data_IF_642392688702
#
_entry.id   IF_642392688702
#
_cell.length_a   1.000
_cell.length_b   1.000
_cell.length_c   1.000
_cell.angle_alpha   90.00
_cell.angle_beta   90.00
_cell.angle_gamma   90.00
#
_symmetry.space_group_name_H-M   'P 1'
#
loop_
_entity.id
_entity.type
_entity.pdbx_description
1 polymer ?
#
# COMPACT_ATOMS: atom_id res chain seq x y z
N UNK A 1 2.94 -72.48 -34.54
CA UNK A 1 2.61 -71.20 -34.77
C UNK A 1 2.80 -70.26 -33.75
N UNK A 2 4.21 -69.58 -33.76
CA UNK A 2 4.46 -68.88 -32.35
C UNK A 2 4.33 -67.27 -32.53
N UNK A 3 3.66 -67.49 -31.51
CA UNK A 3 3.27 -66.27 -31.03
C UNK A 3 4.02 -65.78 -29.74
N UNK A 4 4.98 -64.62 -30.16
CA UNK A 4 5.92 -63.81 -29.24
C UNK A 4 5.14 -62.95 -28.60
N UNK A 5 5.69 -63.31 -26.88
CA UNK A 5 5.13 -62.50 -26.13
C UNK A 5 6.53 -61.27 -26.08
N UNK A 6 5.62 -59.84 -26.49
CA UNK A 6 6.33 -58.23 -26.28
C UNK A 6 6.60 -58.30 -24.68
N UNK A 7 7.38 -58.05 -24.38
CA UNK A 7 7.47 -57.59 -22.79
C UNK A 7 8.03 -55.86 -23.00
N UNK A 8 7.03 -55.06 -22.64
CA UNK A 8 7.32 -53.96 -22.11
C UNK A 8 8.20 -53.57 -21.12
N UNK A 9 9.08 -52.64 -21.04
CA UNK A 9 9.92 -51.92 -19.66
C UNK A 9 9.27 -50.97 -19.23
N UNK A 10 8.95 -51.62 -17.91
CA UNK A 10 8.64 -50.69 -17.24
C UNK A 10 9.26 -49.34 -16.50
N UNK A 11 9.73 -48.23 -17.85
CA UNK A 11 10.16 -46.94 -17.13
C UNK A 11 9.80 -46.59 -15.36
N UNK A 12 10.71 -47.19 -14.77
CA UNK A 12 10.33 -46.67 -13.22
C UNK A 12 10.95 -45.16 -13.62
N UNK A 13 9.75 -44.00 -13.55
CA UNK A 13 10.67 -43.00 -13.14
C UNK A 13 11.05 -42.55 -11.96
N UNK A 14 11.96 -42.90 -11.49
CA UNK A 14 12.29 -42.11 -10.08
C UNK A 14 12.64 -40.43 -9.67
N UNK A 15 11.29 -40.58 -10.11
CA UNK A 15 11.05 -38.54 -9.39
C UNK A 15 11.72 -38.19 -8.07
N UNK A 16 13.27 -38.16 -7.70
CA UNK A 16 13.85 -37.91 -6.91
C UNK A 16 12.83 -36.48 -6.73
N UNK A 17 12.10 -36.30 -5.70
CA UNK A 17 11.50 -35.74 -5.35
C UNK A 17 13.23 -34.71 -4.75
N UNK A 18 13.40 -33.82 -4.84
CA UNK A 18 14.30 -33.20 -4.76
C UNK A 18 13.59 -31.81 -3.38
N UNK A 19 13.11 -32.23 -2.14
CA UNK A 19 13.12 -31.61 -1.24
C UNK A 19 13.87 -29.98 -1.15
N UNK A 20 12.86 -29.14 -2.17
CA UNK A 20 13.92 -27.58 -2.13
C UNK A 20 13.42 -27.25 -0.59
N UNK A 21 14.06 -27.37 0.28
CA UNK A 21 14.32 -26.53 1.41
C UNK A 21 13.58 -25.30 0.88
N UNK A 22 13.11 -24.77 1.05
CA UNK A 22 12.29 -23.09 1.31
C UNK A 22 13.26 -22.31 2.02
N UNK A 23 14.19 -22.09 1.00
CA UNK A 23 15.20 -20.95 1.59
C UNK A 23 14.57 -19.89 1.26
N UNK A 24 14.01 -19.47 2.62
CA UNK A 24 12.84 -17.94 2.55
C UNK A 24 14.10 -17.34 3.13
N UNK A 25 14.98 -16.20 2.20
CA UNK A 25 16.09 -15.55 2.57
C UNK A 25 17.28 -15.81 3.59
N UNK A 26 18.48 -15.16 2.74
CA UNK A 26 19.67 -15.79 3.08
C UNK A 26 20.18 -15.32 4.78
N UNK A 27 19.78 -15.72 5.49
CA UNK A 27 20.37 -15.48 6.95
C UNK A 27 21.59 -15.07 7.14
N UNK A 28 22.30 -15.45 6.10
CA UNK A 28 23.58 -14.95 5.56
C UNK A 28 23.53 -13.24 5.60
N UNK A 29 22.78 -13.14 4.62
CA UNK A 29 22.65 -11.72 4.36
C UNK A 29 21.96 -10.68 5.14
N UNK A 30 21.08 -11.19 6.07
CA UNK A 30 20.52 -10.82 6.87
C UNK A 30 21.59 -10.72 8.43
N UNK A 31 22.60 -11.40 8.48
CA UNK A 31 23.47 -10.91 9.48
C UNK A 31 25.01 -10.49 8.87
N UNK A 32 25.14 -10.12 7.50
CA UNK A 32 26.03 -9.19 7.17
C UNK A 32 25.31 -7.76 7.28
N UNK A 33 23.98 -7.65 6.80
CA UNK A 33 23.20 -6.50 6.80
C UNK A 33 23.05 -5.79 8.03
N UNK A 34 22.94 -6.87 9.03
CA UNK A 34 23.19 -6.57 10.90
C UNK A 34 24.45 -6.64 11.44
N UNK A 35 25.13 -6.70 11.35
CA UNK A 35 26.30 -6.99 12.02
C UNK A 35 26.36 -5.56 12.68
N UNK A 36 26.55 -5.46 13.93
CA UNK A 36 26.94 -4.28 14.77
C UNK A 36 25.62 -3.63 14.80
N UNK A 37 24.34 -3.39 14.73
CA UNK A 37 23.10 -3.21 14.40
C UNK A 37 22.30 -3.53 15.36
N UNK A 38 22.02 -3.09 16.68
CA UNK A 38 20.70 -3.50 17.70
C UNK A 38 19.66 -2.52 17.70
N UNK A 39 19.76 -1.35 17.28
CA UNK A 39 18.72 -0.35 16.99
C UNK A 39 19.36 1.06 15.89
N UNK A 40 18.11 1.50 15.12
CA UNK A 40 18.17 2.21 14.44
C UNK A 40 17.77 3.85 15.01
N UNK A 41 17.75 4.47 14.48
CA UNK A 41 16.58 5.73 14.79
C UNK A 41 15.72 6.04 14.36
N UNK A 42 14.69 7.09 15.10
CA UNK A 42 13.31 6.91 14.88
C UNK A 42 13.00 8.15 14.88
N UNK A 43 13.52 8.84 14.45
CA UNK A 43 13.64 10.27 13.98
C UNK A 43 12.80 10.12 13.16
N UNK A 44 11.44 11.50 12.41
CA UNK A 44 10.82 10.71 11.47
C UNK A 44 9.27 10.17 12.05
N UNK A 45 8.43 9.46 10.73
CA UNK A 45 7.68 8.64 11.01
C UNK A 45 7.88 7.67 9.69
N UNK A 46 8.28 6.55 9.80
CA UNK A 46 8.14 5.57 8.58
C UNK A 46 6.90 4.97 8.21
N UNK A 47 7.01 4.63 6.86
CA UNK A 47 5.85 3.94 6.01
C UNK A 47 6.19 2.36 6.32
N UNK A 48 5.27 1.72 6.38
CA UNK A 48 5.91 0.17 6.24
C UNK A 48 6.17 -0.48 5.27
N UNK A 49 6.58 -1.59 5.12
CA UNK A 49 7.32 -2.24 3.72
C UNK A 49 5.81 -3.56 3.72
N UNK A 50 5.48 -3.93 2.55
CA UNK A 50 5.36 -5.52 1.98
C UNK A 50 6.46 -5.91 1.86
N UNK A 51 7.02 -6.86 2.38
CA UNK A 51 7.94 -7.79 1.66
C UNK A 51 7.52 -9.21 1.07
N UNK A 52 7.49 -9.21 -0.07
CA UNK A 52 6.36 -11.11 -0.96
C UNK A 52 7.78 -11.89 -1.29
N UNK A 53 9.03 -10.93 -1.87
CA UNK A 53 9.88 -11.45 -2.64
C UNK A 53 10.42 -12.99 -1.60
N UNK A 54 10.99 -13.71 -1.91
CA UNK A 54 11.49 -15.57 -1.41
C UNK A 54 12.50 -15.06 -1.26
N UNK A 55 13.44 -13.96 -1.63
CA UNK A 55 14.75 -13.78 -1.23
C UNK A 55 14.58 -12.50 -0.30
N UNK A 56 13.79 -12.04 0.00
CA UNK A 56 13.40 -10.73 -0.03
C UNK A 56 13.16 -10.87 2.10
N UNK A 57 14.17 -9.99 2.84
CA UNK A 57 14.40 -10.13 4.16
C UNK A 57 13.91 -8.78 4.47
N UNK A 58 12.99 -8.93 5.72
CA UNK A 58 13.17 -7.65 6.89
C UNK A 58 13.88 -7.60 7.33
N UNK A 59 14.44 -6.76 7.78
CA UNK A 59 15.64 -6.42 8.98
C UNK A 59 15.41 -5.49 9.98
N UNK A 60 14.42 -4.42 9.92
CA UNK A 60 14.10 -4.05 10.83
C UNK A 60 12.75 -3.51 11.16
N UNK A 61 11.61 -3.87 12.01
CA UNK A 61 10.09 -3.77 12.39
C UNK A 61 9.62 -2.35 13.23
N UNK A 62 8.65 -1.85 13.03
CA UNK A 62 7.83 -0.67 14.10
C UNK A 62 6.76 -1.57 13.98
N UNK A 63 6.45 -1.18 15.65
CA UNK A 63 4.52 -1.65 15.71
C UNK A 63 3.29 -1.05 15.52
N UNK A 64 2.69 -2.05 14.63
CA UNK A 64 1.36 -2.08 13.82
C UNK A 64 0.13 -3.09 14.71
N UNK A 65 -1.23 -2.00 14.97
CA UNK A 65 -2.13 -3.15 14.93
C UNK A 65 -2.26 -4.14 15.79
N UNK A 66 -0.83 -4.18 16.95
CA UNK A 66 -0.31 -5.07 18.02
C UNK A 66 0.20 -6.58 17.12
N UNK A 67 0.91 -5.97 16.10
CA UNK A 67 2.22 -6.53 15.81
C UNK A 67 2.99 -5.80 15.52
N UNK A 68 3.66 -6.24 14.31
CA UNK A 68 5.32 -5.74 13.42
C UNK A 68 4.75 -5.61 11.94
N UNK A 69 5.51 -4.65 11.54
CA UNK A 69 5.50 -4.49 9.65
C UNK A 69 7.04 -3.81 9.56
N UNK A 70 7.42 -4.68 8.25
CA UNK A 70 8.82 -3.75 8.21
C UNK A 70 8.81 -2.70 7.82
N UNK A 71 9.99 -2.03 8.89
CA UNK A 71 10.37 -0.49 7.82
C UNK A 71 11.85 -0.29 7.41
N UNK A 72 12.77 -1.50 7.46
CA UNK A 72 13.47 -1.72 6.45
C UNK A 72 13.47 -3.27 5.91
N UNK A 73 13.70 -3.57 4.76
CA UNK A 73 14.07 -4.53 4.20
C UNK A 73 15.36 -4.54 3.23
N UNK A 74 15.80 -5.86 2.82
CA UNK A 74 16.78 -5.74 1.81
C UNK A 74 16.21 -7.20 0.33
N UNK A 75 16.42 -6.82 -0.54
CA UNK A 75 16.15 -8.55 -1.67
C UNK A 75 17.07 -7.84 -2.62
N UNK A 76 17.27 -8.73 -4.06
CA UNK A 76 17.55 -8.66 -5.26
C UNK A 76 16.73 -8.61 -6.34
N UNK A 77 17.45 -8.04 -7.52
CA UNK A 77 16.88 -8.37 -8.79
C UNK A 77 17.55 -8.32 -9.56
N UNK A 78 18.04 -9.19 -10.19
CA UNK A 78 18.76 -9.61 -11.56
C UNK A 78 19.87 -10.25 -10.46
N UNK A 79 21.25 -9.65 -10.81
CA UNK A 79 22.51 -9.29 -9.99
C UNK A 79 22.80 -8.64 -8.85
N UNK A 80 21.32 -7.10 -9.09
CA UNK A 80 21.63 -6.15 -8.06
C UNK A 80 21.05 -7.09 -6.83
N UNK A 81 21.33 -5.23 -6.02
CA UNK A 81 21.01 -5.62 -4.46
C UNK A 81 20.12 -4.39 -4.10
N UNK A 82 19.29 -4.70 -3.77
CA UNK A 82 18.47 -3.48 -3.40
C UNK A 82 17.97 -3.10 -1.67
N UNK A 83 18.28 -1.95 -0.75
CA UNK A 83 17.78 -2.07 0.51
C UNK A 83 17.09 -1.19 0.37
N UNK A 84 15.60 -1.36 1.11
CA UNK A 84 14.32 -0.38 1.09
C UNK A 84 14.10 0.08 2.79
N UNK A 85 14.10 1.38 2.85
CA UNK A 85 13.96 2.15 3.94
C UNK A 85 12.66 3.04 4.01
N UNK A 86 11.50 2.51 4.64
CA UNK A 86 10.25 2.93 5.32
C UNK A 86 10.22 4.89 5.48
N UNK A 87 11.41 5.09 5.55
CA UNK A 87 11.75 6.76 5.10
C UNK A 87 12.89 6.92 4.94
N UNK A 88 12.89 8.37 4.07
CA UNK A 88 14.28 8.98 3.47
C UNK A 88 15.33 9.53 4.41
N UNK A 89 14.73 9.67 5.67
CA UNK A 89 15.20 10.45 6.77
C UNK A 89 16.47 9.07 7.34
N UNK A 90 16.04 7.67 7.19
CA UNK A 90 17.05 6.72 7.35
C UNK A 90 18.42 6.61 6.50
N UNK A 91 18.33 7.75 5.45
CA UNK A 91 19.52 7.66 4.66
C UNK A 91 19.84 8.93 4.80
N UNK A 92 20.06 10.11 5.61
CA UNK A 92 20.60 10.75 6.48
C UNK A 92 20.87 11.00 7.88
N UNK A 93 20.41 10.16 8.38
CA UNK A 93 20.78 10.13 10.20
C UNK A 93 21.68 9.41 10.25
N UNK A 94 22.98 9.06 9.95
CA UNK A 94 24.07 8.82 9.89
C UNK A 94 25.18 9.05 11.74
N UNK A 95 24.48 9.54 11.52
CA UNK A 95 25.32 10.16 13.23
C UNK A 95 24.61 9.48 14.61
N UNK A 96 23.20 8.83 14.36
CA UNK A 96 22.20 8.70 14.92
C UNK A 96 22.30 7.24 15.57
N UNK A 97 22.37 6.57 16.33
CA UNK A 97 22.24 4.97 16.98
C UNK A 97 23.21 4.48 15.68
N UNK A 98 22.48 3.14 15.69
CA UNK A 98 23.26 2.18 14.69
C UNK A 98 22.73 2.36 13.65
N UNK A 99 22.03 4.01 13.03
CA UNK A 99 22.07 3.95 11.58
C UNK A 99 23.02 3.78 10.71
N UNK A 100 23.77 4.84 10.90
CA UNK A 100 25.17 5.05 10.35
C UNK A 100 25.69 3.39 10.01
N UNK A 101 25.55 2.90 11.06
CA UNK A 101 26.36 1.43 10.75
C UNK A 101 25.33 0.35 9.85
N UNK A 102 23.91 0.77 9.52
CA UNK A 102 23.34 -0.21 8.82
C UNK A 102 23.48 0.51 7.59
N UNK A 103 23.47 1.78 7.21
CA UNK A 103 23.54 2.68 6.34
C UNK A 103 25.14 1.84 5.33
N UNK A 104 26.29 1.80 6.23
CA UNK A 104 27.40 1.20 5.88
C UNK A 104 27.53 -0.08 5.17
N UNK A 105 26.80 -1.03 6.45
CA UNK A 105 26.52 -2.44 5.88
C UNK A 105 25.67 -2.97 4.64
N UNK A 106 24.60 -1.85 4.66
CA UNK A 106 23.72 -1.67 3.02
C UNK A 106 24.98 -1.06 2.02
N UNK A 107 25.40 0.00 1.88
CA UNK A 107 26.32 -0.19 0.90
C UNK A 107 26.96 -0.99 0.49
N UNK A 108 28.09 -2.12 1.54
CA UNK A 108 28.95 -3.05 1.28
C UNK A 108 28.25 -4.22 0.79
N UNK A 109 27.39 -4.49 1.28
CA UNK A 109 26.03 -5.31 0.57
C UNK A 109 25.38 -5.33 -0.65
N UNK A 110 24.83 -4.27 -1.05
CA UNK A 110 24.30 -3.67 -1.90
C UNK A 110 25.65 -3.89 -3.59
N UNK A 111 26.54 -3.11 -2.62
CA UNK A 111 28.05 -3.21 -3.76
C UNK A 111 28.29 -4.83 -4.74
N UNK A 112 27.62 -5.73 -3.81
CA UNK A 112 28.55 -7.39 -4.21
C UNK A 112 29.40 -7.63 -3.75
N UNK A 113 30.61 -8.20 -4.93
CA UNK A 113 32.04 -8.35 -4.56
C UNK A 113 32.69 -7.25 -4.69
N UNK A 114 31.99 -6.07 -4.92
CA UNK A 114 33.14 -4.73 -5.04
C UNK A 114 33.67 -4.14 -3.37
N UNK A 115 35.27 -4.44 -3.24
CA UNK A 115 35.23 -4.18 -2.02
C UNK A 115 35.38 -2.35 -2.01
N UNK A 116 35.61 -1.88 -3.07
CA UNK A 116 35.40 -0.40 -3.15
C UNK A 116 34.59 0.41 -3.34
N UNK A 117 33.35 0.12 -3.28
CA UNK A 117 32.21 0.92 -4.40
C UNK A 117 31.95 2.23 -4.25
N UNK A 118 31.78 2.97 -5.53
CA UNK A 118 31.57 4.34 -5.42
C UNK A 118 30.01 4.15 -5.77
N UNK A 119 29.71 5.20 -5.04
CA UNK A 119 28.66 5.69 -4.49
C UNK A 119 28.09 7.12 -5.07
N UNK A 120 26.32 6.78 -5.59
CA UNK A 120 26.33 8.01 -5.53
C UNK A 120 25.13 8.19 -5.20
N UNK A 121 24.63 9.56 -5.07
CA UNK A 121 23.75 10.48 -4.24
C UNK A 121 22.56 11.34 -4.58
N UNK A 122 21.25 10.92 -4.38
CA UNK A 122 20.75 11.49 -5.47
C UNK A 122 19.23 11.83 -4.83
N UNK A 123 19.07 13.39 -4.61
CA UNK A 123 17.68 13.56 -3.77
C UNK A 123 17.88 13.16 -2.19
N UNK A 124 19.55 13.33 -1.61
CA UNK A 124 19.13 12.68 -0.34
C UNK A 124 19.18 14.36 0.82
N UNK A 125 18.52 14.48 1.72
CA UNK A 125 18.25 15.34 2.40
C UNK A 125 19.69 15.82 2.86
N UNK A 126 20.28 15.61 3.77
CA UNK A 126 21.72 16.11 4.01
C UNK A 126 22.80 15.43 3.52
N UNK A 127 22.76 15.61 1.85
CA UNK A 127 24.08 15.14 1.05
C UNK A 127 25.26 15.70 1.55
N UNK A 128 26.00 16.70 2.23
CA UNK A 128 26.78 17.48 2.88
C UNK A 128 27.34 16.42 3.91
N UNK A 129 26.31 16.06 4.30
CA UNK A 129 26.83 15.52 6.22
C UNK A 129 26.92 13.69 6.00
N UNK A 130 26.40 13.10 4.72
CA UNK A 130 26.34 11.41 4.26
C UNK A 130 27.40 11.57 3.42
N UNK A 131 27.87 12.57 2.77
CA UNK A 131 29.17 12.50 2.02
C UNK A 131 30.18 12.26 2.84
N UNK A 132 30.54 13.60 3.87
CA UNK A 132 31.56 13.18 5.08
C UNK A 132 31.34 12.17 5.56
N UNK A 133 30.37 11.46 6.40
CA UNK A 133 30.49 10.06 6.75
C UNK A 133 31.12 8.90 5.78
N UNK A 134 30.59 8.91 4.36
CA UNK A 134 30.89 7.97 3.88
C UNK A 134 32.83 8.35 3.53
N UNK A 135 33.03 9.30 3.49
CA UNK A 135 34.73 9.62 3.33
C UNK A 135 35.40 9.35 4.29
N UNK A 136 34.42 9.77 6.21
CA UNK A 136 35.41 9.27 7.15
C UNK A 136 35.42 7.68 7.34
N UNK A 137 34.83 6.78 6.23
CA UNK A 137 34.40 5.50 6.43
C UNK A 137 35.22 4.59 5.11
N UNK A 138 36.14 5.61 4.56
CA UNK A 138 36.93 5.00 3.08
C UNK A 138 35.87 4.57 2.23
N UNK A 139 34.51 4.96 1.74
CA UNK A 139 33.53 4.74 0.50
C UNK A 139 33.75 6.18 -0.16
N UNK A 140 33.88 5.88 -1.10
CA UNK A 140 33.60 6.98 -2.23
C UNK A 140 32.78 6.92 -2.53
N UNK A 141 32.32 8.76 -2.40
CA UNK A 141 31.00 8.81 -2.48
C UNK A 141 30.81 10.32 -3.28
N UNK A 142 30.09 10.46 -4.56
CA UNK A 142 29.64 11.46 -4.90
C UNK A 142 27.80 12.04 -5.32
N UNK A 143 27.67 13.11 -5.19
CA UNK A 143 26.15 13.81 -5.34
C UNK A 143 26.08 13.57 -6.95
N UNK A 144 24.75 13.72 -7.13
CA UNK A 144 24.34 13.01 -8.59
C UNK A 144 22.87 14.46 -9.11
N UNK A 145 23.14 15.02 -10.00
CA UNK A 145 21.82 15.67 -10.29
C UNK A 145 20.61 14.70 -10.79
N UNK A 146 19.80 14.98 -10.87
CA UNK A 146 18.81 14.23 -11.88
C UNK A 146 19.09 13.94 -13.03
N UNK A 147 18.83 13.36 -13.63
CA UNK A 147 18.90 12.60 -15.16
C UNK A 147 20.65 12.44 -15.25
N UNK A 148 21.14 12.62 -14.29
CA UNK A 148 23.04 11.75 -14.31
C UNK A 148 23.53 10.40 -14.99
N UNK A 149 23.96 10.28 -15.60
CA UNK A 149 24.59 9.01 -15.72
C UNK A 149 25.09 7.97 -14.53
N UNK A 150 24.24 7.01 -14.60
CA UNK A 150 24.94 5.92 -13.47
C UNK A 150 26.38 5.25 -14.03
N UNK A 151 27.10 5.34 -15.00
CA UNK A 151 28.24 4.71 -15.49
C UNK A 151 29.47 5.30 -14.09
N UNK A 152 30.17 3.81 -13.87
CA UNK A 152 31.01 3.60 -12.68
C UNK A 152 30.30 4.22 -11.37
N UNK A 153 28.86 4.14 -11.53
CA UNK A 153 28.36 4.15 -10.14
C UNK A 153 28.05 2.89 -9.44
N UNK A 154 28.49 2.05 -8.43
CA UNK A 154 28.02 0.84 -7.56
C UNK A 154 27.06 0.96 -7.32
N UNK A 155 26.83 1.48 -6.37
CA UNK A 155 25.57 1.64 -5.02
C UNK A 155 24.91 3.39 -5.54
N UNK A 156 23.61 3.35 -5.85
CA UNK A 156 22.89 4.43 -5.59
C UNK A 156 21.88 4.99 -4.19
N UNK A 157 22.13 5.58 -3.15
CA UNK A 157 21.31 6.33 -2.76
C UNK A 157 20.18 7.08 -2.96
N UNK A 158 19.45 7.08 -2.73
CA UNK A 158 18.04 7.50 -2.89
C UNK A 158 17.11 7.70 -2.55
N UNK A 159 16.69 9.11 -2.30
CA UNK A 159 15.44 9.50 -2.05
C UNK A 159 14.06 8.95 -2.64
N UNK A 160 13.70 8.00 -3.04
CA UNK A 160 12.43 6.90 -3.80
C UNK A 160 11.15 8.06 -4.46
N UNK A 161 11.11 9.06 -2.83
CA UNK A 161 10.07 9.94 -3.47
C UNK A 161 9.90 11.00 -4.77
N UNK A 162 11.21 10.94 -4.98
CA UNK A 162 11.35 11.54 -6.06
C UNK A 162 11.64 10.65 -7.32
N UNK A 163 11.55 9.51 -7.41
CA UNK A 163 11.48 8.78 -8.28
C UNK A 163 9.86 8.91 -9.32
N UNK A 164 10.51 9.09 -10.50
CA UNK A 164 9.49 9.46 -11.64
C UNK A 164 9.37 8.08 -12.51
N UNK A 165 8.03 7.97 -13.19
CA UNK A 165 8.06 6.78 -13.76
C UNK A 165 8.56 6.76 -15.07
N UNK A 166 9.47 7.54 -15.17
CA UNK A 166 10.40 7.14 -17.04
C UNK A 166 11.75 6.92 -16.73
N UNK A 167 12.04 7.03 -15.22
CA UNK A 167 13.28 6.52 -14.66
C UNK A 167 13.15 4.83 -14.16
N UNK A 168 11.87 4.09 -14.53
CA UNK A 168 11.78 2.91 -13.69
C UNK A 168 12.47 1.98 -14.73
N UNK A 169 12.72 1.73 -16.20
CA UNK A 169 13.35 1.08 -16.89
C UNK A 169 14.75 1.01 -17.47
N UNK A 170 15.11 2.69 -16.84
CA UNK A 170 16.56 2.75 -16.81
C UNK A 170 16.92 2.18 -15.51
N UNK A 171 16.67 2.65 -14.29
CA UNK A 171 17.04 2.08 -13.41
C UNK A 171 16.83 0.80 -12.87
N UNK A 172 15.61 -0.21 -13.52
CA UNK A 172 15.23 -1.34 -13.48
C UNK A 172 16.39 -2.09 -14.44
N UNK A 173 17.01 -1.50 -15.52
CA UNK A 173 17.95 -2.17 -16.30
C UNK A 173 19.26 -2.16 -15.52
N UNK A 174 19.65 -1.16 -14.79
CA UNK A 174 20.63 -1.17 -14.14
C UNK A 174 21.14 -1.68 -12.96
N UNK A 175 19.89 -2.00 -12.28
CA UNK A 175 19.86 -3.08 -10.99
C UNK A 175 20.19 -4.01 -11.31
N UNK A 176 19.08 -4.48 -12.26
CA UNK A 176 19.46 -6.08 -12.55
C UNK A 176 20.62 -6.66 -13.37
N UNK A 177 21.19 -5.55 -14.02
CA UNK A 177 22.92 -5.48 -14.52
C UNK A 177 24.28 -5.79 -13.40
N UNK A 178 23.32 -5.79 -12.25
CA UNK A 178 24.90 -5.62 -11.30
C UNK A 178 25.15 -4.06 -9.90
N UNK A 179 23.94 -3.33 -10.49
CA UNK A 179 23.66 -2.00 -9.56
C UNK A 179 23.32 -2.48 -8.37
N UNK A 180 23.29 -2.22 -6.96
CA UNK A 180 23.05 -1.81 -5.81
C UNK A 180 21.97 -0.50 -5.62
N UNK A 181 21.11 -0.55 -5.30
CA UNK A 181 19.99 1.01 -4.69
C UNK A 181 19.95 0.63 -3.49
N UNK A 182 19.68 1.77 -2.30
CA UNK A 182 19.32 2.14 -1.52
C UNK A 182 18.13 2.88 -1.75
N UNK A 183 17.03 3.06 -1.15
CA UNK A 183 15.91 3.91 -1.38
C UNK A 183 15.25 4.38 -0.08
N UNK A 184 15.00 5.23 0.33
CA UNK A 184 13.73 5.87 0.79
C UNK A 184 12.53 6.36 0.68
N UNK A 185 11.09 5.75 0.98
CA UNK A 185 9.79 6.09 0.70
C UNK A 185 9.41 6.11 1.63
N UNK A 186 8.82 7.14 2.32
CA UNK A 186 7.67 7.37 3.20
C UNK A 186 6.35 7.20 2.87
N UNK A 187 6.02 5.71 2.51
CA UNK A 187 5.00 5.48 1.84
C UNK A 187 3.52 6.52 2.23
N UNK A 188 3.06 6.61 3.33
CA UNK A 188 1.82 7.66 3.77
C UNK A 188 2.19 8.78 3.35
N UNK A 189 3.76 9.42 3.29
CA UNK A 189 3.89 10.75 2.82
C UNK A 189 4.23 10.91 1.39
N UNK A 190 3.98 9.74 0.72
CA UNK A 190 4.12 9.63 -0.59
C UNK A 190 2.54 9.81 -0.89
N UNK A 191 1.79 9.35 -0.60
CA UNK A 191 0.04 9.52 -0.88
C UNK A 191 -0.60 10.63 -0.63
N UNK A 192 -0.09 11.20 0.43
CA UNK A 192 -0.45 12.73 0.99
C UNK A 192 0.43 13.90 -0.41
N UNK A 193 1.36 13.48 -0.62
CA UNK A 193 2.29 14.73 -1.40
C UNK A 193 1.75 14.40 -3.54
N UNK A 194 2.15 12.78 -3.19
CA UNK A 194 2.08 12.42 -4.70
C UNK A 194 0.74 12.26 -5.02
N UNK A 195 -0.01 11.18 -3.92
CA UNK A 195 -0.93 10.29 -4.15
C UNK A 195 -2.33 10.98 -4.36
N UNK A 196 -2.17 12.31 -3.98
CA UNK A 196 -3.43 12.90 -3.83
C UNK A 196 -4.57 12.48 -2.83
N UNK A 197 -4.28 12.09 -1.99
CA UNK A 197 -4.63 11.35 -0.93
C UNK A 197 -5.65 9.84 -1.10
N UNK A 198 -5.44 9.70 -2.35
CA UNK A 198 -5.63 8.31 -2.37
C UNK A 198 -4.25 6.88 -2.06
N UNK A 199 -5.08 5.98 -1.40
CA UNK A 199 -3.81 5.18 -1.07
C UNK A 199 -4.33 4.15 -1.97
N UNK A 200 -4.60 3.95 -3.09
CA UNK A 200 -4.74 3.24 -4.12
C UNK A 200 -3.87 3.44 -4.67
N UNK A 201 -3.10 4.89 -5.10
CA UNK A 201 -2.22 5.25 -5.70
C UNK A 201 -0.95 4.66 -5.62
N UNK A 202 -0.47 3.85 -4.23
CA UNK A 202 0.46 3.25 -4.11
C UNK A 202 0.56 2.01 -4.95
N UNK A 203 0.02 1.31 -5.47
CA UNK A 203 -0.32 0.47 -6.00
C UNK A 203 -0.69 0.32 -7.95
N UNK A 204 -0.99 1.52 -8.03
CA UNK A 204 -0.97 2.41 -9.43
C UNK A 204 0.11 2.85 -10.06
N UNK A 205 0.70 3.94 -9.28
CA UNK A 205 1.41 5.35 -10.01
C UNK A 205 2.72 5.56 -8.85
N UNK A 206 2.76 4.91 -7.72
CA UNK A 206 4.33 5.05 -7.03
C UNK A 206 5.19 4.05 -7.56
N UNK A 207 6.43 5.06 -8.46
CA UNK A 207 7.05 4.49 -9.50
C UNK A 207 8.24 3.38 -8.53
N UNK A 208 8.40 3.88 -7.29
CA UNK A 208 9.19 2.93 -6.44
C UNK A 208 8.76 1.41 -6.44
N UNK A 209 7.27 1.35 -5.93
CA UNK A 209 6.57 0.23 -5.74
C UNK A 209 6.38 -0.67 -7.41
N UNK A 210 5.81 0.09 -8.38
CA UNK A 210 6.50 -0.18 -9.90
C UNK A 210 7.87 -0.60 -9.97
N UNK A 211 9.09 0.01 -9.48
CA UNK A 211 9.88 -0.62 -10.02
C UNK A 211 10.72 -1.72 -8.89
N UNK A 212 10.22 -1.72 -7.55
CA UNK A 212 10.63 -2.64 -6.98
C UNK A 212 9.81 -4.11 -6.52
N UNK A 213 8.93 -4.22 -7.41
CA UNK A 213 7.62 -5.25 -7.73
C UNK A 213 8.17 -6.79 -7.78
N UNK A 214 9.39 -6.50 -8.49
CA UNK A 214 10.25 -7.74 -8.94
C UNK A 214 11.06 -8.45 -8.21
N UNK A 215 11.69 -7.23 -7.10
CA UNK A 215 12.38 -7.99 -5.94
C UNK A 215 11.68 -8.17 -4.67
N UNK A 216 10.14 -8.16 -4.72
CA UNK A 216 9.03 -8.26 -3.83
C UNK A 216 9.17 -7.35 -2.63
N UNK A 217 9.31 -6.13 -2.73
CA UNK A 217 9.36 -5.16 -1.52
C UNK A 217 8.27 -3.98 -2.65
N UNK A 218 7.13 -3.90 -2.17
CA UNK A 218 6.52 -2.33 -1.83
C UNK A 218 6.54 -1.82 -0.42
N UNK A 219 6.36 -0.17 -0.58
CA UNK A 219 6.23 0.87 0.26
C UNK A 219 4.50 1.15 0.22
N UNK A 220 4.67 0.58 1.61
CA UNK A 220 2.85 0.97 2.08
C UNK A 220 2.60 2.04 2.67
N UNK A 221 1.20 2.55 3.18
CA UNK A 221 0.63 3.90 3.68
C UNK A 221 0.47 3.59 5.10
N UNK A 222 1.08 2.06 6.26
CA UNK A 222 0.88 2.24 7.66
C UNK A 222 1.55 2.76 8.20
N UNK A 223 1.36 3.31 8.82
CA UNK A 223 2.67 3.61 9.97
C UNK A 223 3.09 3.42 11.25
N UNK A 224 4.16 2.26 11.37
CA UNK A 224 4.73 1.50 12.10
C UNK A 224 5.23 2.71 13.15
N UNK A 225 4.83 2.19 14.43
CA UNK A 225 5.36 3.10 15.80
C UNK A 225 6.91 2.16 15.92
N UNK A 226 7.19 3.10 16.59
CA UNK A 226 8.69 3.15 17.78
C UNK A 226 8.56 1.60 18.54
N UNK A 227 9.92 0.88 18.59
CA UNK A 227 9.74 -0.55 18.99
C UNK A 227 10.51 -0.17 20.30
N UNK A 228 11.13 0.86 20.70
CA UNK A 228 11.93 1.46 21.92
C UNK A 228 11.20 3.09 21.56
N UNK A 229 12.08 3.60 23.15
CA UNK A 229 12.08 4.87 23.14
C UNK A 229 12.89 5.82 22.02
N UNK A 230 12.73 6.47 21.29
CA UNK A 230 13.72 6.71 19.90
C UNK A 230 13.85 6.18 19.04
N UNK A 231 13.86 4.90 19.32
CA UNK A 231 14.68 3.66 18.23
C UNK A 231 13.52 2.38 17.47
N UNK A 232 14.28 2.48 16.60
CA UNK A 232 13.54 0.83 15.95
C UNK A 232 14.36 -0.26 16.10
N UNK A 233 13.88 -1.09 17.25
CA UNK A 233 14.89 -2.48 16.83
C UNK A 233 15.21 -3.36 15.99
N UNK A 234 16.36 -3.58 15.45
CA UNK A 234 16.57 -4.37 14.33
C UNK A 234 16.81 -5.99 15.00
N UNK A 235 16.44 -6.59 14.09
CA UNK A 235 16.52 -8.10 13.68
C UNK A 235 15.40 -8.83 14.71
N UNK A 236 15.87 -9.77 15.63
CA UNK A 236 14.61 -10.73 15.86
C UNK A 236 14.30 -11.84 15.27
N UNK A 237 13.03 -12.35 15.54
CA UNK A 237 12.32 -13.30 14.42
C UNK A 237 11.45 -12.11 13.86
N UNK A 238 11.68 -12.10 12.24
CA UNK A 238 11.10 -11.68 11.66
C UNK A 238 10.33 -12.16 9.97
N UNK A 239 10.49 -13.50 10.09
CA UNK A 239 10.29 -14.79 9.59
C UNK A 239 8.90 -14.78 8.77
N UNK A 240 7.51 -14.11 9.58
CA UNK A 240 6.07 -14.18 9.34
C UNK A 240 6.40 -12.47 9.25
N UNK A 241 6.95 -11.75 8.60
CA UNK A 241 7.12 -10.16 8.05
C UNK A 241 7.16 -10.35 7.04
N UNK A 242 7.60 -11.65 6.12
CA UNK A 242 7.42 -11.99 4.60
C UNK A 242 6.07 -12.18 4.57
N UNK A 243 5.17 -11.37 3.36
CA UNK A 243 3.96 -12.13 2.98
C UNK A 243 3.76 -13.07 2.62
N UNK A 244 4.56 -13.39 1.50
CA UNK A 244 4.41 -14.75 1.30
C UNK A 244 4.62 -16.17 2.43
N UNK A 245 5.98 -16.33 3.06
CA UNK A 245 5.50 -16.94 4.00
C UNK A 245 4.72 -16.93 5.32
N UNK A 246 3.99 -15.47 5.71
CA UNK A 246 2.64 -15.68 6.29
C UNK A 246 1.79 -16.24 5.64
N UNK A 247 1.41 -15.74 4.48
CA UNK A 247 0.62 -16.79 3.44
C UNK A 247 0.47 -18.25 3.79
N UNK A 248 1.61 -18.50 3.86
CA UNK A 248 1.87 -20.19 3.38
C UNK A 248 1.64 -20.73 4.96
N UNK A 249 2.31 -20.48 6.13
CA UNK A 249 1.32 -20.33 7.85
C UNK A 249 0.59 -20.23 7.39
N UNK A 250 -0.70 -19.23 7.24
CA UNK A 250 -1.45 -19.26 7.25
C UNK A 250 -2.71 -20.28 7.01
N UNK A 251 -2.02 -20.49 5.41
CA UNK A 251 -2.89 -21.68 4.70
C UNK A 251 -2.34 -22.90 5.35
N UNK A 252 -1.06 -23.01 5.91
CA UNK A 252 -1.08 -24.67 6.73
C UNK A 252 -1.69 -24.41 7.84
N UNK A 253 -2.03 -23.31 8.37
CA UNK A 253 -3.13 -23.27 9.43
C UNK A 253 -4.31 -23.68 9.27
N UNK A 254 -5.01 -23.09 8.48
CA UNK A 254 -6.67 -23.44 8.20
C UNK A 254 -6.46 -25.15 7.35
N UNK A 255 -5.90 -25.48 6.48
CA UNK A 255 -5.68 -26.24 6.07
C UNK A 255 -5.28 -27.93 7.45
N UNK A 256 -5.23 -27.57 8.60
CA UNK A 256 -5.01 -28.02 10.07
C UNK A 256 -3.69 -28.87 10.28
N UNK A 257 -2.57 -28.41 9.51
CA UNK A 257 -1.55 -29.17 9.27
C UNK A 257 -0.42 -28.35 10.29
N UNK A 258 -0.43 -27.08 10.58
CA UNK A 258 0.46 -26.39 11.98
C UNK A 258 -0.22 -25.50 12.10
N UNK A 259 -0.79 -26.13 12.97
CA UNK A 259 -1.80 -25.06 14.50
C UNK A 259 -0.63 -23.65 14.73
N UNK A 260 -1.43 -22.80 14.44
CA UNK A 260 -1.20 -20.99 14.58
C UNK A 260 -1.60 -20.48 16.06
N UNK A 261 -0.78 -19.89 17.17
CA UNK A 261 -1.23 -19.34 18.01
C UNK A 261 -2.01 -17.94 17.40
N UNK A 262 -3.24 -17.46 18.58
CA UNK A 262 -3.84 -16.29 18.17
C UNK A 262 -3.44 -14.65 17.63
N UNK A 263 -2.10 -14.81 18.84
CA UNK A 263 -1.06 -13.99 18.14
C UNK A 263 -0.10 -14.00 16.97
N UNK A 264 -0.12 -14.67 16.57
CA UNK A 264 0.83 -15.37 15.15
C UNK A 264 -0.65 -15.10 14.01
N UNK A 265 -1.79 -15.53 14.47
CA UNK A 265 -2.50 -15.48 13.29
C UNK A 265 -3.33 -13.81 13.76
N UNK A 266 -3.27 -12.99 14.30
CA UNK A 266 -3.04 -11.67 13.96
C UNK A 266 -1.78 -11.19 13.56
N UNK A 267 -1.02 -11.32 13.53
CA UNK A 267 0.37 -10.99 12.66
C UNK A 267 0.43 -11.47 11.43
N UNK A 268 -0.13 -12.61 10.96
CA UNK A 268 -0.19 -12.71 9.76
C UNK A 268 -1.33 -12.04 9.21
N UNK A 269 -2.68 -11.64 9.56
CA UNK A 269 -3.87 -10.67 9.36
C UNK A 269 -3.46 -9.39 8.92
N UNK A 270 -1.96 -8.83 9.79
CA UNK A 270 -1.51 -7.67 9.78
C UNK A 270 -0.85 -7.36 8.32
N UNK A 271 0.24 -8.83 8.25
CA UNK A 271 1.33 -8.53 7.44
C UNK A 271 0.11 -8.57 5.95
N UNK A 272 -0.14 -9.62 5.75
CA UNK A 272 -1.23 -9.75 4.77
C UNK A 272 -2.33 -8.62 3.92
N UNK A 273 -3.00 -8.32 4.88
CA UNK A 273 -3.77 -7.19 4.93
C UNK A 273 -3.10 -5.57 4.48
N UNK A 274 -1.83 -5.58 4.97
CA UNK A 274 -0.62 -4.45 4.15
C UNK A 274 0.00 -5.11 3.41
N UNK A 275 0.06 -5.97 2.48
CA UNK A 275 0.50 -6.58 1.39
C UNK A 275 -0.22 -5.76 0.19
N UNK A 276 -2.00 -6.57 0.40
CA UNK A 276 -2.96 -6.44 -0.30
C UNK A 276 -3.43 -4.86 -0.97
N UNK A 277 -2.98 -4.11 0.18
CA UNK A 277 -3.12 -3.05 -0.05
C UNK A 277 -2.26 -2.26 -0.89
N UNK A 278 -1.10 -2.41 -0.82
CA UNK A 278 0.07 -1.77 -1.22
C UNK A 278 0.75 -2.60 -2.59
N UNK A 279 0.91 -3.44 -2.82
CA UNK A 279 1.38 -4.32 -3.87
C UNK A 279 1.22 -3.86 -5.30
N UNK A 280 1.90 -3.75 -6.33
CA UNK A 280 1.32 -3.20 -7.40
C UNK A 280 0.03 -4.32 -7.92
N UNK A 281 -1.10 -3.61 -9.27
CA UNK A 281 -1.50 -4.05 -9.38
C UNK A 281 -1.47 -5.78 -10.37
N UNK A 282 -0.16 -5.56 -10.77
CA UNK A 282 0.48 -6.46 -11.71
C UNK A 282 1.42 -7.46 -11.03
N UNK A 283 1.44 -7.22 -10.01
CA UNK A 283 2.26 -8.34 -9.12
C UNK A 283 1.96 -9.91 -9.28
N UNK A 284 3.60 -10.42 -9.67
CA UNK A 284 3.08 -11.61 -9.98
C UNK A 284 3.49 -12.57 -8.85
N UNK A 285 3.94 -12.13 -7.86
CA UNK A 285 4.26 -12.93 -6.63
C UNK A 285 3.65 -13.12 -5.49
N UNK A 286 2.94 -12.59 -4.88
CA UNK A 286 2.23 -12.89 -4.17
C UNK A 286 0.43 -12.58 -4.65
N UNK A 287 0.17 -11.90 -5.44
CA UNK A 287 -1.23 -11.47 -6.06
C UNK A 287 -1.95 -12.39 -6.78
N UNK A 288 -1.31 -13.63 -7.58
CA UNK A 288 -2.21 -14.68 -7.72
C UNK A 288 -1.96 -15.62 -6.81
N UNK A 289 -1.25 -15.98 -5.62
CA UNK A 289 -1.42 -16.94 -4.25
C UNK A 289 -2.35 -16.44 -3.71
N UNK A 290 -2.99 -15.05 -3.55
CA UNK A 290 -4.32 -14.41 -3.19
C UNK A 290 -5.52 -14.59 -3.88
N UNK A 291 -5.56 -14.80 -4.73
CA UNK A 291 -6.69 -14.62 -5.30
C UNK A 291 -7.07 -16.14 -5.62
N UNK A 292 -5.92 -17.23 -5.68
CA UNK A 292 -6.44 -18.20 -5.26
C UNK A 292 -6.96 -18.61 -4.33
N UNK A 293 -6.72 -18.24 -3.03
CA UNK A 293 -7.16 -18.04 -2.26
C UNK A 293 -9.16 -18.34 -1.87
N UNK A 294 -9.61 -19.73 -1.69
CA UNK A 294 -11.09 -19.15 -1.49
C UNK A 294 -11.29 -19.94 0.43
N UNK A 295 -12.30 -18.88 -0.05
CA UNK A 295 -13.47 -19.27 1.49
C UNK A 295 -14.70 -19.02 0.86
N UNK A 296 -15.48 -19.45 1.35
CA UNK A 296 -17.06 -18.99 1.16
C UNK A 296 -17.27 -17.45 1.33
N UNK A 297 -18.49 -17.41 0.78
CA UNK A 297 -19.01 -16.10 0.49
C UNK A 297 -18.55 -15.38 2.51
N UNK A 298 -17.88 -15.25 2.71
CA UNK A 298 -17.28 -14.70 4.19
C UNK A 298 -18.34 -13.61 4.71
N UNK A 299 -19.21 -13.93 5.21
CA UNK A 299 -20.16 -12.86 5.71
C UNK A 299 -19.60 -11.30 6.24
N UNK A 300 -20.05 -10.40 5.48
CA UNK A 300 -19.09 -8.90 5.98
C UNK A 300 -19.54 -8.64 7.91
N UNK A 301 -18.33 -8.22 7.77
CA UNK A 301 -18.31 -7.75 9.56
C UNK A 301 -19.88 -7.08 10.08
N UNK A 302 -20.03 -6.98 11.14
CA UNK A 302 -21.33 -6.48 11.47
C UNK A 302 -21.45 -6.27 13.46
N UNK A 303 -22.17 -5.64 13.85
CA UNK A 303 -21.94 -5.43 15.24
C UNK A 303 -22.42 -6.30 16.21
N UNK A 304 -23.53 -7.59 15.60
CA UNK A 304 -23.19 -8.47 16.10
C UNK A 304 -22.82 -9.93 15.56
N UNK A 305 -21.75 -10.05 14.50
CA UNK A 305 -20.81 -10.63 14.33
C UNK A 305 -19.33 -9.98 13.98
N UNK A 306 -18.81 -9.68 14.87
CA UNK A 306 -17.41 -8.77 14.42
C UNK A 306 -16.60 -9.93 13.99
N UNK A 307 -15.71 -9.10 12.96
CA UNK A 307 -14.36 -10.01 12.98
C UNK A 307 -13.11 -9.41 13.59
N UNK A 308 -12.48 -10.61 13.97
CA UNK A 308 -11.34 -10.27 15.55
C UNK A 308 -9.89 -10.56 14.62
N UNK A 309 -9.30 -10.25 15.01
CA UNK A 309 -7.83 -10.12 14.03
C UNK A 309 -7.15 -11.58 13.89
N UNK A 310 -7.41 -12.36 14.39
CA UNK A 310 -6.77 -13.80 14.97
C UNK A 310 -7.95 -14.60 13.66
N UNK A 311 -9.56 -14.04 13.47
CA UNK A 311 -9.81 -14.44 12.01
C UNK A 311 -9.01 -14.09 11.15
N UNK A 312 -7.88 -14.85 11.02
CA UNK A 312 -6.64 -13.87 9.82
C UNK A 312 -7.24 -14.20 8.30
N UNK A 313 -7.71 -15.50 8.32
CA UNK A 313 -8.17 -15.90 6.86
C UNK A 313 -9.50 -15.19 6.16
N UNK A 314 -10.71 -14.65 7.16
CA UNK A 314 -11.39 -14.05 6.94
C UNK A 314 -11.33 -12.68 6.62
N UNK A 315 -10.30 -11.95 7.72
CA UNK A 315 -10.18 -10.68 7.60
C UNK A 315 -9.26 -10.54 5.94
N UNK A 316 -8.55 -11.68 5.51
CA UNK A 316 -7.45 -11.47 4.43
C UNK A 316 -8.58 -11.35 3.14
N UNK A 317 -9.41 -12.14 2.96
CA UNK A 317 -10.27 -12.42 2.13
C UNK A 317 -11.50 -11.17 1.46
N UNK A 318 -11.91 -10.36 2.67
CA UNK A 318 -12.39 -9.46 3.21
C UNK A 318 -11.39 -8.23 2.41
N UNK A 319 -10.11 -8.23 3.04
CA UNK A 319 -9.24 -7.07 2.01
C UNK A 319 -8.80 -7.33 0.82
N UNK A 320 -8.71 -8.49 0.49
CA UNK A 320 -8.79 -8.61 -1.12
C UNK A 320 -10.14 -8.11 -1.35
N UNK A 321 -10.97 -8.78 -1.45
CA UNK A 321 -12.64 -8.92 -2.17
C UNK A 321 -12.60 -7.01 -2.19
N UNK A 322 -12.44 -6.22 -1.05
CA UNK A 322 -12.16 -4.97 -1.13
C UNK A 322 -11.45 -3.95 -2.14
N UNK A 323 -10.20 -4.55 -1.72
CA UNK A 323 -9.13 -3.72 -3.19
C UNK A 323 -9.65 -4.46 -4.66
N UNK A 324 -9.82 -5.82 -4.58
CA UNK A 324 -10.58 -5.94 -6.12
C UNK A 324 -12.02 -5.18 -6.24
N UNK A 325 -12.97 -4.40 -5.39
CA UNK A 325 -14.08 -3.64 -5.93
C UNK A 325 -13.35 -2.08 -6.05
N UNK A 326 -12.48 -1.75 -5.83
CA UNK A 326 -11.79 -0.23 -5.78
C UNK A 326 -11.76 -0.24 -7.21
N UNK A 327 -10.93 -1.43 -8.12
CA UNK A 327 -10.94 -1.38 -9.29
C UNK A 327 -12.07 -1.45 -10.44
N UNK A 328 -13.07 -1.55 -9.82
CA UNK A 328 -14.07 -1.86 -10.61
C UNK A 328 -14.62 -0.82 -12.02
N UNK A 329 -14.81 -1.00 -12.91
CA UNK A 329 -16.12 0.36 -13.70
C UNK A 329 -16.48 0.81 -12.97
N UNK A 330 -17.32 1.92 -13.12
CA UNK A 330 -18.69 2.86 -12.21
C UNK A 330 -19.73 1.59 -12.71
N UNK A 331 -19.87 1.65 -13.93
CA UNK A 331 -20.93 0.53 -14.57
C UNK A 331 -21.02 -0.55 -14.32
N UNK A 332 -20.48 -1.44 -13.63
CA UNK A 332 -20.08 -3.02 -12.66
C UNK A 332 -20.04 -3.03 -11.88
N UNK A 333 -19.86 -1.71 -10.71
CA UNK A 333 -20.27 -1.85 -9.36
C UNK A 333 -21.65 -2.65 -8.91
N UNK A 334 -21.35 -3.22 -8.09
CA UNK A 334 -22.92 -3.68 -7.61
C UNK A 334 -23.18 -3.17 -5.57
N UNK A 335 -24.39 -3.27 -5.49
CA UNK A 335 -24.66 -3.18 -4.07
C UNK A 335 -23.94 -4.77 -3.28
N UNK A 336 -23.06 -4.06 -2.41
CA UNK A 336 -22.40 -4.50 -0.99
C UNK A 336 -23.13 -5.20 -0.76
N UNK A 337 -23.75 -6.55 0.29
CA UNK A 337 -24.20 -7.06 1.34
C UNK A 337 -24.60 -5.79 2.63
N UNK A 338 -22.85 -5.84 2.78
CA UNK A 338 -23.06 -4.70 3.92
C UNK A 338 -23.30 -3.31 4.13
N UNK A 339 -23.46 -3.07 2.37
CA UNK A 339 -24.46 -1.32 2.42
C UNK A 339 -25.48 -1.32 3.60
N UNK A 340 -26.44 -2.47 3.88
CA UNK A 340 -27.65 -2.89 4.85
C UNK A 340 -27.10 -2.78 5.94
N UNK A 341 -25.91 -3.18 6.65
CA UNK A 341 -25.43 -3.02 7.78
C UNK A 341 -24.86 -1.64 8.47
N UNK A 342 -24.12 -1.01 7.33
CA UNK A 342 -23.64 0.18 7.13
C UNK A 342 -23.00 0.89 6.01
N UNK A 343 -23.40 2.12 5.22
CA UNK A 343 -24.13 3.06 5.81
C UNK A 343 -25.50 3.11 6.17
N UNK A 344 -26.22 2.12 5.03
CA UNK A 344 -27.83 1.96 5.43
C UNK A 344 -27.69 1.74 3.89
N UNK A 345 -29.17 1.24 3.56
CA UNK A 345 -29.82 0.37 2.29
C UNK A 345 -30.67 2.13 2.32
N UNK A 346 -30.79 2.11 0.56
CA UNK A 346 -31.23 3.58 0.30
C UNK A 346 -33.24 2.76 -0.10
N UNK A 347 -34.22 3.08 0.06
CA UNK A 347 -35.02 3.08 -0.20
C UNK A 347 -35.19 2.75 -1.83
N UNK A 348 -35.83 1.64 -2.18
CA UNK A 348 -36.33 1.17 -3.85
C UNK A 348 -37.42 2.34 -3.74
N UNK A 349 -38.20 3.04 -3.43
CA UNK A 349 -38.82 4.10 -3.95
C UNK A 349 -38.46 5.78 -3.51
N UNK A 350 -37.14 5.59 -2.94
CA UNK A 350 -36.60 7.01 -3.00
C UNK A 350 -36.26 7.32 -4.54
N UNK A 351 -36.47 8.70 -4.46
CA UNK A 351 -36.87 9.17 -6.20
C UNK A 351 -35.34 9.50 -6.30
N UNK A 352 -35.10 9.28 -7.75
CA UNK A 352 -33.73 9.42 -8.18
C UNK A 352 -33.32 11.05 -8.69
N UNK A 353 -32.67 11.62 -8.40
CA UNK A 353 -32.33 13.43 -8.54
C UNK A 353 -32.31 13.15 -9.86
N UNK A 354 -32.74 13.10 -11.17
CA UNK A 354 -32.16 13.44 -12.35
C UNK A 354 -31.56 14.77 -13.28
N UNK A 355 -31.31 15.96 -12.38
CA UNK A 355 -30.64 16.82 -12.33
C UNK A 355 -30.45 17.48 -11.14
N UNK A 356 -29.55 17.67 -10.27
CA UNK A 356 -29.36 18.88 -9.15
C UNK A 356 -27.91 20.19 -9.41
N UNK A 357 -27.76 20.89 -9.71
CA UNK A 357 -27.12 22.16 -9.78
C UNK A 357 -27.00 22.25 -8.52
N UNK A 358 -25.71 22.64 -8.15
CA UNK A 358 -25.49 23.16 -7.07
C UNK A 358 -24.04 24.34 -7.39
N UNK A 359 -24.46 25.35 -6.64
CA UNK A 359 -23.36 26.51 -6.53
C UNK A 359 -22.10 26.38 -5.61
N UNK A 360 -21.24 25.67 -5.53
CA UNK A 360 -20.21 25.62 -4.77
C UNK A 360 -18.87 26.78 -4.65
N UNK A 361 -18.56 27.21 -3.42
CA UNK A 361 -17.61 28.46 -2.88
C UNK A 361 -15.99 27.46 -2.94
N UNK A 362 -14.94 27.64 -4.33
CA UNK A 362 -13.90 27.18 -4.50
C UNK A 362 -12.96 28.06 -3.01
N UNK A 363 -12.92 29.51 -2.41
CA UNK A 363 -12.74 29.58 -1.38
C UNK A 363 -12.74 28.64 -0.06
N UNK A 364 -14.02 28.32 -0.41
CA UNK A 364 -14.19 27.14 1.03
C UNK A 364 -13.41 25.49 0.67
N UNK A 365 -11.71 25.68 0.87
CA UNK A 365 -11.56 24.11 0.81
C UNK A 365 -11.61 23.16 1.42
N UNK A 366 -11.28 21.91 1.08
CA UNK A 366 -11.51 20.40 1.37
C UNK A 366 -13.12 20.31 0.98
N UNK A 367 -13.68 19.10 2.09
CA UNK A 367 -15.07 18.68 1.54
C UNK A 367 -16.35 19.60 2.22
N UNK A 368 -16.80 20.16 0.34
CA UNK A 368 -18.02 20.57 0.30
C UNK A 368 -20.20 19.43 0.32
N UNK A 369 -20.68 19.15 1.35
CA UNK A 369 -21.53 18.79 1.51
C UNK A 369 -22.79 18.71 0.15
N UNK A 370 -22.95 18.18 -0.73
CA UNK A 370 -24.13 18.63 -1.58
C UNK A 370 -25.73 18.33 -0.96
N UNK A 371 -26.02 17.57 0.09
CA UNK A 371 -27.31 17.37 0.68
C UNK A 371 -27.29 15.88 -0.38
N UNK A 372 -27.13 15.31 -1.29
CA UNK A 372 -27.33 14.68 -1.95
C UNK A 372 -26.71 12.85 -1.31
N UNK A 373 -26.97 11.63 -1.64
CA UNK A 373 -26.33 10.86 -1.54
C UNK A 373 -26.66 9.20 -2.23
N UNK A 374 -25.28 8.85 -2.59
CA UNK A 374 -25.02 7.76 -3.90
C UNK A 374 -25.63 6.31 -3.30
N UNK A 375 -26.86 6.05 -3.85
CA UNK A 375 -27.43 4.37 -3.56
C UNK A 375 -26.06 3.41 -3.76
N UNK A 376 -26.22 2.56 -3.34
CA UNK A 376 -24.75 1.03 -3.18
C UNK A 376 -25.24 0.34 -4.40
N UNK A 377 -24.44 0.93 -5.24
CA UNK A 377 -24.32 0.15 -6.90
C UNK A 377 -24.58 0.78 -8.11
N UNK A 378 -25.38 2.18 -7.35
CA UNK A 378 -25.85 2.41 -8.50
C UNK A 378 -24.67 4.00 -9.00
N UNK A 379 -24.91 4.33 -10.42
CA UNK A 379 -24.09 4.99 -10.82
C UNK A 379 -24.50 6.49 -10.54
N UNK A 380 -23.80 7.44 -10.30
CA UNK A 380 -23.54 8.59 -10.25
C UNK A 380 -23.01 9.87 -11.21
N UNK A 381 -23.60 10.60 -11.64
CA UNK A 381 -22.78 11.43 -12.53
C UNK A 381 -22.32 12.43 -12.26
N UNK A 382 -20.96 13.32 -12.45
CA UNK A 382 -20.97 14.63 -11.86
C UNK A 382 -20.37 15.08 -12.96
N UNK A 383 -20.97 16.65 -12.96
CA UNK A 383 -20.59 16.98 -14.25
C UNK A 383 -20.12 18.68 -13.81
N UNK A 384 -18.91 19.08 -14.52
CA UNK A 384 -18.13 20.27 -14.07
C UNK A 384 -17.96 21.37 -15.27
N UNK A 385 -17.58 22.96 -15.39
CA UNK A 385 -17.46 22.85 -16.10
C UNK A 385 -15.76 23.02 -16.87
N UNK A 386 -15.63 22.35 -18.26
CA UNK A 386 -14.41 22.31 -18.70
C UNK A 386 -12.66 22.54 -18.06
N UNK A 387 -12.86 23.90 -17.75
CA UNK A 387 -11.46 24.69 -17.00
C UNK A 387 -11.71 24.17 -15.57
N UNK A 388 -12.39 23.40 -15.27
CA UNK A 388 -11.70 22.78 -14.07
C UNK A 388 -11.59 21.43 -13.65
N UNK A 389 -12.06 20.85 -15.26
CA UNK A 389 -11.17 19.32 -15.14
C UNK A 389 -9.82 19.31 -14.87
N UNK A 390 -9.43 18.14 -14.32
CA UNK A 390 -7.59 18.18 -13.80
C UNK A 390 -6.91 19.42 -12.70
N UNK A 391 -8.22 20.23 -12.48
CA UNK A 391 -7.56 21.24 -11.76
C UNK A 391 -7.32 21.12 -9.88
N UNK A 392 -7.59 19.29 -9.62
CA UNK A 392 -7.52 18.74 -8.64
C UNK A 392 -8.60 18.28 -7.62
N UNK A 393 -9.49 18.82 -8.18
CA UNK A 393 -11.04 18.83 -7.66
C UNK A 393 -11.67 17.30 -7.74
N UNK A 394 -12.08 16.98 -6.41
CA UNK A 394 -12.27 15.39 -6.58
C UNK A 394 -14.38 15.51 -5.97
N UNK A 395 -14.78 13.81 -6.54
CA UNK A 395 -15.76 13.57 -6.12
C UNK A 395 -15.78 12.85 -4.98
N UNK A 396 -16.37 12.48 -3.23
CA UNK A 396 -16.21 11.87 -2.82
C UNK A 396 -17.59 11.33 -2.27
N UNK A 397 -17.63 9.45 -1.86
CA UNK A 397 -18.60 9.52 -1.53
C UNK A 397 -18.10 8.49 0.32
N UNK A 398 -19.20 8.78 1.31
CA UNK A 398 -19.09 8.88 2.41
C UNK A 398 -18.00 9.94 3.10
N UNK A 399 -18.17 10.14 4.42
CA UNK A 399 -18.04 11.32 5.20
C UNK A 399 -16.65 10.81 6.13
N UNK A 400 -15.88 9.28 5.87
CA UNK A 400 -15.13 8.83 6.47
C UNK A 400 -13.26 8.95 5.62
N UNK A 401 -12.71 9.13 6.20
CA UNK A 401 -11.17 9.26 5.96
C UNK A 401 -10.46 8.07 6.54
N UNK A 402 -11.01 7.62 7.74
CA UNK A 402 -10.02 6.57 8.79
C UNK A 402 -10.47 5.07 8.26
N UNK A 403 -9.75 4.11 8.05
CA UNK A 403 -9.59 3.04 7.63
C UNK A 403 -9.71 2.25 9.18
N UNK A 404 -10.52 0.73 9.45
CA UNK A 404 -10.66 0.15 10.49
C UNK A 404 -9.78 -0.61 10.82
N UNK A 405 -8.47 -1.17 9.50
CA UNK A 405 -7.69 -2.16 9.12
C UNK A 405 -6.73 -1.75 11.23
N UNK A 406 -6.70 -1.65 11.25
CA UNK A 406 -5.86 -1.28 12.46
C UNK A 406 -6.48 -1.86 14.08
N UNK A 407 -7.91 -2.45 13.54
CA UNK A 407 -8.69 -2.07 14.69
C UNK A 407 -8.41 -3.71 15.54
N UNK A 408 -8.88 -4.13 16.66
CA UNK A 408 -8.86 -5.83 17.39
C UNK A 408 -10.24 -6.34 16.80
N UNK A 409 -11.26 -5.70 16.11
CA UNK A 409 -12.12 -6.54 15.48
C UNK A 409 -12.94 -5.54 14.43
N UNK A 410 -13.35 -5.54 13.77
CA UNK A 410 -14.05 -5.17 12.68
C UNK A 410 -15.56 -5.12 12.69
N UNK A 411 -16.18 -4.01 13.39
CA UNK A 411 -17.98 -4.19 13.14
C UNK A 411 -18.64 -3.87 12.17
N UNK A 412 -17.85 -3.29 10.97
CA UNK A 412 -18.44 -2.91 9.80
C UNK A 412 -17.40 -3.15 8.93
N UNK A 413 -17.63 -3.08 7.26
CA UNK A 413 -16.56 -3.03 6.64
C UNK A 413 -15.17 -1.84 7.04
N UNK A 414 -14.25 -2.20 6.78
CA UNK A 414 -13.10 -1.67 7.24
C UNK A 414 -13.03 -0.29 6.07
N UNK A 415 -13.40 0.06 5.35
CA UNK A 415 -13.45 0.84 4.22
C UNK A 415 -14.36 1.02 3.44
N UNK A 416 -15.48 1.94 3.59
CA UNK A 416 -16.22 2.06 2.73
C UNK A 416 -16.28 3.49 1.83
N UNK A 417 -15.59 4.65 1.80
CA UNK A 417 -15.65 5.65 1.57
C UNK A 417 -14.76 5.81 0.04
N UNK A 418 -14.81 6.39 -0.85
CA UNK A 418 -14.17 6.35 -1.76
C UNK A 418 -13.99 7.78 -2.15
N UNK A 419 -12.89 7.95 -3.33
CA UNK A 419 -12.60 9.66 -3.70
C UNK A 419 -11.68 9.19 -5.29
N UNK A 420 -12.58 10.38 -6.21
CA UNK A 420 -12.55 10.10 -7.46
C UNK A 420 -12.20 11.54 -7.66
N UNK A 421 -11.22 11.94 -8.37
CA UNK A 421 -10.60 13.14 -8.98
C UNK A 421 -11.88 13.22 -10.37
N UNK A 422 -11.75 14.34 -10.84
CA UNK A 422 -12.49 14.77 -11.84
C UNK A 422 -11.46 15.51 -12.83
N UNK A 423 -10.98 14.56 -13.28
CA UNK A 423 -10.28 14.60 -14.78
C UNK A 423 -10.70 15.26 -15.61
N UNK A 424 -12.28 14.87 -16.18
CA UNK A 424 -12.81 15.02 -16.95
C UNK A 424 -13.85 15.85 -16.43
N UNK A 425 -14.31 16.61 -17.63
CA UNK A 425 -15.66 17.59 -17.28
C UNK A 425 -17.20 16.34 -17.05
N UNK A 426 -17.08 15.40 -17.40
CA UNK A 426 -17.89 14.27 -16.98
C UNK A 426 -17.22 13.45 -16.55
N UNK A 427 -17.72 12.90 -15.00
CA UNK A 427 -17.19 11.80 -14.46
C UNK A 427 -17.97 11.04 -13.78
N UNK A 428 -18.10 9.70 -14.17
CA UNK A 428 -19.32 8.43 -13.15
C UNK A 428 -18.60 8.03 -12.14
N UNK A 429 -19.32 8.02 -11.21
CA UNK A 429 -18.23 7.05 -9.81
C UNK A 429 -19.80 6.26 -9.49
N UNK A 430 -19.43 5.00 -8.82
CA UNK A 430 -20.46 3.91 -8.10
C UNK A 430 -19.43 4.02 -6.79
N UNK A 431 -20.44 3.49 -5.89
CA UNK A 431 -19.50 3.50 -4.55
C UNK A 431 -20.78 1.57 -4.02
N UNK A 432 -19.93 1.26 -4.02
CA UNK A 432 -20.31 -0.67 -3.34
C UNK A 432 -21.31 -0.52 -2.52
N UNK A 433 -21.04 0.74 -1.17
CA UNK A 433 -21.59 0.85 0.11
C UNK A 433 -22.73 1.69 -0.17
N UNK A 434 -22.73 3.04 -1.67
CA UNK A 434 -23.37 4.10 -1.20
C UNK A 434 -22.64 5.11 -0.15
N UNK A 435 -23.27 6.30 0.15
CA UNK A 435 -22.63 7.06 0.70
C UNK A 435 -23.47 8.62 0.54
N UNK A 436 -23.01 9.73 1.50
CA UNK A 436 -22.75 10.72 1.52
C UNK A 436 -21.85 11.74 0.21
N UNK A 437 -22.52 12.37 -0.69
CA UNK A 437 -21.77 12.86 -1.83
C UNK A 437 -21.12 14.26 -1.45
N UNK A 438 -19.63 14.14 -1.40
CA UNK A 438 -19.27 15.45 -1.03
C UNK A 438 -18.26 15.95 -2.65
N UNK A 439 -18.17 17.21 -2.15
CA UNK A 439 -17.32 17.81 -3.65
C UNK A 439 -15.84 18.31 -2.50
N UNK A 440 -14.78 17.44 -3.18
CA UNK A 440 -13.37 17.97 -2.29
C UNK A 440 -12.54 18.90 -3.10
N UNK A 441 -12.56 20.20 -2.51
CA UNK A 441 -12.02 20.82 -3.41
C UNK A 441 -10.50 21.02 -2.75
N UNK A 442 -9.50 20.63 -3.85
CA UNK A 442 -8.02 21.32 -3.63
C UNK A 442 -7.80 22.58 -2.70
N UNK A 443 -6.55 22.27 -2.17
CA UNK A 443 -5.82 23.89 -1.49
C UNK A 443 -5.30 24.85 -2.46
N UNK A 444 -5.23 25.36 -2.65
CA UNK A 444 -5.20 26.62 -3.30
C UNK A 444 -6.35 27.11 -4.51
N UNK A 445 -7.42 26.51 -3.91
CA UNK A 445 -8.30 26.72 -5.31
C UNK A 445 -8.26 28.23 -5.48
N UNK A 446 -9.18 28.90 -6.82
CA UNK A 446 -9.63 30.77 -6.49
C UNK A 446 -10.54 30.75 -6.08
N UNK A 447 -10.68 32.12 -5.44
CA UNK A 447 -11.57 32.34 -4.60
C UNK A 447 -12.52 32.44 -5.50
N UNK A 448 -13.37 31.86 -6.30
CA UNK A 448 -14.37 31.84 -6.77
C UNK A 448 -15.85 30.98 -6.76
N UNK A 449 -16.80 30.96 -7.21
CA UNK A 449 -18.22 30.29 -7.31
C UNK A 449 -18.37 29.71 -8.62
N UNK A 450 -18.68 28.15 -8.47
CA UNK A 450 -18.79 27.64 -9.90
C UNK A 450 -19.88 26.71 -9.66
N UNK A 451 -20.84 26.14 -11.03
CA UNK A 451 -21.60 25.04 -10.90
C UNK A 451 -21.26 23.61 -10.88
N UNK A 452 -21.70 22.75 -10.48
CA UNK A 452 -21.38 21.38 -10.34
C UNK A 452 -22.68 20.64 -10.39
N UNK A 453 -23.10 19.86 -11.31
CA UNK A 453 -24.11 18.83 -11.63
C UNK A 453 -24.27 17.70 -11.39
N UNK A 454 -24.93 17.11 -10.51
CA UNK A 454 -25.30 15.79 -10.03
C UNK A 454 -26.37 15.42 -10.60
N UNK A 455 -26.21 13.83 -11.05
CA UNK A 455 -27.57 12.87 -11.72
C UNK A 455 -27.11 11.39 -11.05
N UNK A 456 -28.04 11.21 -11.08
CA UNK A 456 -28.56 9.63 -10.66
C UNK A 456 -27.97 9.15 -8.92
N UNK A 457 -28.18 10.29 -8.03
CA UNK A 457 -28.23 10.47 -6.63
C UNK A 457 -29.57 10.29 -6.08
N UNK A 458 -29.58 9.70 -4.15
CA UNK A 458 -31.03 10.27 -3.96
C UNK A 458 -30.82 11.74 -3.06
N UNK A 459 -32.16 12.42 -2.56
CA UNK A 459 -32.03 13.21 -1.71
C UNK A 459 -31.52 12.65 -0.36
N UNK A 460 -30.84 13.53 0.32
CA UNK A 460 -30.07 13.17 2.14
C UNK A 460 -30.72 14.53 2.55
N UNK A 461 -30.86 14.32 4.25
CA UNK A 461 -30.90 15.32 4.97
C UNK A 461 -29.58 16.40 4.90
N UNK A 462 -29.92 17.47 4.60
CA UNK A 462 -29.19 18.32 5.23
C UNK A 462 -30.10 20.07 6.01
N UNK A 463 -28.71 20.16 6.91
CA UNK A 463 -28.77 21.31 7.51
C UNK A 463 -27.50 22.19 7.43
N UNK A 464 -27.78 23.50 7.34
CA UNK A 464 -27.00 25.12 6.80
C UNK A 464 -27.40 25.72 8.01
N UNK A 465 -26.58 25.70 8.81
CA UNK A 465 -26.64 26.54 9.61
C UNK A 465 -26.77 28.15 9.62
N UNK A 466 -27.76 28.98 9.86
CA UNK A 466 -27.95 29.74 9.47
C UNK A 466 -28.85 30.43 8.21
N UNK A 467 -29.23 29.17 7.43
CA UNK A 467 -29.95 29.31 6.44
C UNK A 467 -31.25 28.13 6.76
N UNK A 468 -30.88 27.26 6.90
CA UNK A 468 -32.09 25.74 7.24
C UNK A 468 -32.98 26.60 8.72
N UNK A 469 -34.17 26.55 8.99
CA UNK A 469 -34.94 26.48 9.91
C UNK A 469 -35.07 24.78 10.67
N UNK A 470 -35.96 24.70 12.01
CA UNK A 470 -36.05 23.70 12.49
C UNK A 470 -37.08 23.17 12.13
N UNK A 471 -38.33 23.50 11.22
CA UNK A 471 -38.88 23.37 10.23
C UNK A 471 -38.32 22.69 8.98
N UNK A 472 -37.34 23.08 8.12
CA UNK A 472 -36.75 22.92 7.20
C UNK A 472 -36.41 20.80 7.69
N UNK A 473 -35.44 21.54 8.79
CA UNK A 473 -34.65 19.71 9.66
C UNK A 473 -35.28 19.08 9.42
N UNK A 474 -36.89 19.11 10.19
CA UNK A 474 -37.90 18.34 10.43
C UNK A 474 -38.46 17.35 9.40
N UNK A 475 -39.08 18.27 8.28
CA UNK A 475 -39.07 18.12 7.28
C UNK A 475 -38.57 17.07 6.28
N UNK A 476 -36.98 17.46 6.30
CA UNK A 476 -36.01 16.95 5.13
C UNK A 476 -36.06 15.37 6.00
N UNK A 477 -35.80 15.32 7.47
CA UNK A 477 -35.38 14.23 8.00
C UNK A 477 -36.77 13.21 7.88
N UNK A 478 -38.06 13.38 7.58
CA UNK A 478 -39.30 12.70 7.27
C UNK A 478 -39.60 12.24 5.60
N UNK A 479 -38.47 12.95 5.09
CA UNK A 479 -38.57 12.45 3.31
C UNK A 479 -37.76 11.81 3.11
#
# INVERSE_FOLDING_TARGET
MNLRTLSCPLITFVATLALHSSGFANEADRKDLLEGVSMINAGGTPGGLCVSGPVALPLVAGQEGGARLPVVAASRMGKGRIVAYGHDGFLSAVKVRDTGRLLLNSIRWAAGERSMPRVGLLSVSDTPGVLSFLKEHDIEAVELQKGASLDGIDVLLMNGITLDSDQIDSFGKWIRDGGGMLTGVTGWGWVQLRGGNDRAALQTTCAANQLFKEAGIAFSASVPRRTAPDAYIAGGDLSLLNATAALEALTSHTEGKTPLSPATLASCSIVLGDAIRSLPTDDTLLRPKLAALRGDDAAPPGPEHPIRRDAALQRLIITRDLESLRSTAPAEVKAHPAAAIFPGSVSADAPRVDSRTLTLDLSATRWQGTGLYAPAGEVVTIRIAPEYAGKGMAVRIGCHTDGLWHLGEWKRMPEISSRTLLKEPVTTVASPFGGLIYIDIPPAAPSIRIDVTITGAVQSPRFILGQSTTADWKKHLSE
#
